data_IF_907988483068
#
_entry.id   IF_907988483068
#
_cell.length_a   1.000
_cell.length_b   1.000
_cell.length_c   1.000
_cell.angle_alpha   90.00
_cell.angle_beta   90.00
_cell.angle_gamma   90.00
#
_symmetry.space_group_name_H-M   'P 1'
#
loop_
_entity.id
_entity.type
_entity.pdbx_description
1 polymer ?
#
# COMPACT_ATOMS: atom_id res chain seq x y z
N UNK A 1 -10.66 -13.12 -24.07
CA UNK A 1 -10.29 -11.70 -23.52
C UNK A 1 -8.43 -12.03 -22.80
N UNK A 2 -7.74 -10.46 -23.47
CA UNK A 2 -6.31 -10.48 -22.41
C UNK A 2 -6.30 -10.18 -21.29
N UNK A 3 -6.03 -10.81 -20.36
CA UNK A 3 -6.24 -10.34 -18.50
C UNK A 3 -4.92 -9.44 -18.37
N UNK A 4 -5.99 -8.46 -17.80
CA UNK A 4 -5.60 -7.36 -16.97
C UNK A 4 -5.37 -6.56 -15.45
N UNK A 5 -3.99 -6.64 -15.04
CA UNK A 5 -3.46 -6.26 -14.18
C UNK A 5 -2.99 -4.89 -13.75
N UNK A 6 -4.00 -3.87 -13.12
CA UNK A 6 -3.85 -2.75 -12.23
C UNK A 6 -2.77 -2.51 -11.28
N UNK A 7 -2.20 -1.65 -11.23
CA UNK A 7 -1.36 -1.50 -9.84
C UNK A 7 -1.32 -0.47 -9.49
N UNK A 8 -1.99 -0.09 -8.17
CA UNK A 8 -1.67 1.33 -7.70
C UNK A 8 -0.36 1.35 -6.94
N UNK A 9 0.40 1.92 -7.05
CA UNK A 9 1.81 2.20 -6.34
C UNK A 9 2.48 3.35 -6.18
N UNK A 10 3.89 3.73 -5.55
CA UNK A 10 4.31 5.00 -5.86
C UNK A 10 5.24 5.36 -7.25
N UNK A 11 5.76 6.73 -7.33
CA UNK A 11 6.34 6.84 -8.63
C UNK A 11 7.46 5.96 -9.39
N UNK A 12 6.89 4.79 -10.28
CA UNK A 12 7.71 4.46 -10.82
C UNK A 12 9.46 4.76 -10.81
N UNK A 13 10.03 6.17 -11.14
CA UNK A 13 11.13 6.55 -11.00
C UNK A 13 11.65 6.10 -9.98
N UNK A 14 11.01 6.51 -8.58
CA UNK A 14 11.68 6.28 -7.25
C UNK A 14 11.97 4.66 -6.89
N UNK A 15 11.19 3.74 -7.50
CA UNK A 15 11.14 2.27 -7.14
C UNK A 15 12.61 1.57 -7.17
N UNK A 16 12.79 1.21 -5.93
CA UNK A 16 14.14 0.22 -6.41
C UNK A 16 13.64 -0.73 -6.69
N UNK A 17 14.17 -1.36 -7.52
CA UNK A 17 13.62 -2.74 -8.15
C UNK A 17 14.76 -3.76 -7.34
N UNK A 18 15.44 -3.31 -6.79
CA UNK A 18 16.36 -5.09 -5.85
C UNK A 18 15.70 -5.33 -4.64
N UNK A 19 14.71 -4.64 -4.20
CA UNK A 19 13.90 -4.71 -3.05
C UNK A 19 12.31 -4.56 -3.11
N UNK A 20 11.52 -3.96 -4.41
CA UNK A 20 10.43 -4.07 -4.23
C UNK A 20 9.81 -4.93 -4.94
N UNK A 21 9.32 -5.30 -4.48
CA UNK A 21 8.15 -6.87 -4.42
C UNK A 21 7.14 -6.40 -6.19
N UNK A 22 6.50 -5.03 -6.30
CA UNK A 22 5.89 -4.87 -6.96
C UNK A 22 6.18 -4.91 -8.21
N UNK A 23 7.70 -4.72 -8.42
CA UNK A 23 8.10 -5.07 -9.95
C UNK A 23 8.13 -6.99 -10.05
N UNK A 24 8.47 -6.90 -8.97
CA UNK A 24 8.33 -8.99 -9.59
C UNK A 24 7.23 -9.28 -9.60
N UNK A 25 6.20 -8.80 -9.12
CA UNK A 25 5.11 -9.15 -9.16
C UNK A 25 4.19 -9.08 -10.38
N UNK A 26 4.35 -7.69 -10.80
CA UNK A 26 4.07 -7.30 -11.86
C UNK A 26 5.42 -8.23 -13.50
N UNK A 27 6.45 -8.14 -13.31
CA UNK A 27 6.98 -9.12 -14.35
C UNK A 27 6.33 -10.87 -14.21
N UNK A 28 5.95 -11.42 -13.52
CA UNK A 28 5.21 -12.23 -13.17
C UNK A 28 3.99 -12.60 -13.76
N UNK A 29 3.48 -11.12 -13.43
CA UNK A 29 2.37 -11.07 -14.21
C UNK A 29 2.23 -10.79 -15.74
N UNK A 30 2.77 -10.37 -16.36
CA UNK A 30 3.32 -10.26 -17.55
C UNK A 30 3.91 -11.18 -18.33
N UNK A 31 4.83 -12.29 -17.74
CA UNK A 31 5.09 -13.37 -18.15
C UNK A 31 3.33 -14.14 -18.62
N UNK A 32 2.82 -14.58 -17.71
CA UNK A 32 1.46 -15.03 -17.34
C UNK A 32 0.10 -14.32 -18.54
N UNK A 33 1.12 -13.63 -19.29
CA UNK A 33 0.04 -12.33 -20.51
C UNK A 33 -0.57 -11.46 -20.07
N UNK A 34 -0.46 -11.01 -19.23
CA UNK A 34 -1.40 -9.60 -18.25
C UNK A 34 -1.23 -8.68 -18.85
N UNK A 35 -2.09 -7.84 -19.00
CA UNK A 35 -1.64 -6.87 -19.76
C UNK A 35 -1.57 -5.59 -18.44
N UNK A 36 -0.64 -4.73 -18.12
CA UNK A 36 -0.02 -3.77 -16.76
C UNK A 36 -0.57 -2.89 -16.69
N UNK A 37 -1.18 -1.79 -15.93
CA UNK A 37 -1.69 -1.14 -15.65
C UNK A 37 -1.16 -0.05 -14.67
N UNK A 38 -0.31 0.37 -14.70
CA UNK A 38 0.27 1.09 -13.39
C UNK A 38 -0.65 2.81 -13.27
N UNK A 39 -0.81 2.81 -12.07
CA UNK A 39 -0.75 4.30 -11.76
C UNK A 39 -1.23 4.84 -10.09
N UNK A 40 -0.63 5.95 -10.11
CA UNK A 40 -0.21 6.55 -8.54
C UNK A 40 -1.66 7.17 -8.00
N UNK A 41 -2.09 6.97 -6.39
CA UNK A 41 -3.27 7.39 -6.07
C UNK A 41 -3.66 8.73 -6.34
N UNK A 42 -2.90 9.95 -7.21
CA UNK A 42 -3.14 11.20 -7.18
C UNK A 42 -4.17 11.08 -8.79
N UNK A 43 -3.52 9.82 -9.46
CA UNK A 43 -4.43 9.99 -10.39
C UNK A 43 -5.78 8.89 -10.66
N UNK A 44 -6.07 8.85 -9.49
CA UNK A 44 -7.37 7.96 -9.20
C UNK A 44 -8.77 9.30 -9.26
N UNK A 45 -10.08 8.95 -9.76
CA UNK A 45 -11.20 9.48 -10.07
C UNK A 45 -12.49 8.73 -9.73
N UNK A 46 -13.39 9.29 -9.54
CA UNK A 46 -15.11 8.84 -9.22
C UNK A 46 -15.24 9.76 -10.31
N UNK A 47 -15.98 9.32 -11.66
CA UNK A 47 -17.08 9.79 -12.09
C UNK A 47 -18.40 9.04 -12.63
N UNK A 48 -19.77 9.52 -12.23
CA UNK A 48 -20.52 9.09 -12.93
C UNK A 48 -21.00 7.69 -13.04
N UNK A 49 -20.59 7.16 -11.28
CA UNK A 49 -20.74 5.63 -10.74
C UNK A 49 -19.28 4.91 -11.54
N UNK A 50 -18.21 5.60 -11.70
CA UNK A 50 -17.01 4.82 -11.95
C UNK A 50 -15.68 4.88 -11.51
N UNK A 51 -14.98 3.93 -11.58
CA UNK A 51 -13.79 4.34 -10.70
C UNK A 51 -12.75 4.39 -12.02
N UNK A 52 -12.38 5.48 -12.51
CA UNK A 52 -11.52 5.43 -13.34
C UNK A 52 -9.82 6.47 -12.96
N UNK A 53 -8.68 5.64 -13.57
CA UNK A 53 -7.57 6.06 -13.15
C UNK A 53 -7.04 6.69 -14.49
N UNK A 54 -6.20 7.69 -14.30
CA UNK A 54 -4.93 7.79 -15.41
C UNK A 54 -3.78 6.96 -15.37
N UNK A 55 -3.92 5.78 -16.28
CA UNK A 55 -2.73 4.85 -16.31
C UNK A 55 -1.78 5.00 -17.06
N UNK A 56 -0.30 4.35 -17.01
CA UNK A 56 0.58 4.10 -18.20
C UNK A 56 0.47 2.57 -18.06
N UNK A 57 0.06 2.55 -19.09
CA UNK A 57 0.47 0.61 -19.76
C UNK A 57 1.59 0.38 -19.95
N UNK A 58 2.37 0.04 -19.05
CA UNK A 58 4.17 -0.26 -19.16
C UNK A 58 4.00 -1.82 -19.66
N UNK A 59 5.45 -2.20 -19.59
CA UNK A 59 5.75 -3.02 -19.79
C UNK A 59 7.08 -3.42 -18.96
N UNK A 60 7.42 -4.06 -18.41
CA UNK A 60 8.91 -4.73 -17.50
C UNK A 60 9.64 -5.31 -18.22
N UNK A 61 10.77 -4.69 -17.91
CA UNK A 61 12.17 -5.65 -19.14
C UNK A 61 12.95 -5.94 -17.46
N UNK A 62 13.77 -7.18 -18.32
CA UNK A 62 14.97 -8.07 -17.30
C UNK A 62 16.14 -6.69 -17.02
N UNK A 63 16.31 -5.84 -17.51
CA UNK A 63 17.38 -4.76 -17.40
C UNK A 63 17.19 -3.85 -16.03
N UNK A 64 17.97 -3.91 -15.11
CA UNK A 64 18.00 -3.55 -13.90
C UNK A 64 18.12 -1.58 -13.81
N UNK A 65 18.81 -1.09 -14.99
CA UNK A 65 18.94 0.25 -15.33
C UNK A 65 17.57 0.45 -16.29
N UNK A 66 16.85 0.32 -16.93
CA UNK A 66 15.69 0.35 -17.77
C UNK A 66 14.58 -0.75 -17.63
N UNK A 67 14.08 -0.76 -15.92
CA UNK A 67 13.31 -1.97 -15.67
C UNK A 67 11.93 -2.12 -16.39
N UNK A 68 11.28 -0.78 -17.16
CA UNK A 68 10.20 -1.04 -17.80
C UNK A 68 10.09 0.20 -18.69
N UNK A 69 9.13 0.12 -19.61
CA UNK A 69 8.89 1.04 -20.66
C UNK A 69 7.30 1.40 -20.76
N UNK A 70 7.03 2.84 -20.84
CA UNK A 70 5.60 2.93 -20.90
C UNK A 70 5.32 2.69 -22.49
N UNK A 71 4.17 2.51 -22.79
CA UNK A 71 3.58 1.88 -24.02
C UNK A 71 2.58 2.92 -24.31
N UNK A 72 1.76 3.53 -23.49
CA UNK A 72 0.92 4.53 -23.71
C UNK A 72 -0.16 4.93 -22.16
N UNK A 73 -0.46 5.96 -22.48
CA UNK A 73 -1.22 6.59 -21.11
C UNK A 73 -2.58 6.36 -21.76
N UNK A 74 -3.37 5.62 -20.68
CA UNK A 74 -5.28 6.13 -20.74
C UNK A 74 -5.62 6.20 -19.64
N UNK A 75 -6.98 7.10 -19.77
CA UNK A 75 -8.06 7.24 -18.65
C UNK A 75 -8.90 5.73 -18.70
N UNK A 76 -8.25 5.08 -17.50
CA UNK A 76 -8.81 3.16 -17.47
C UNK A 76 -9.86 3.34 -16.25
N UNK A 77 -11.16 2.75 -16.89
CA UNK A 77 -11.99 2.21 -15.86
C UNK A 77 -12.05 1.17 -15.61
N UNK A 78 -11.44 1.13 -13.60
CA UNK A 78 -10.81 0.09 -13.42
C UNK A 78 -11.87 -0.97 -13.07
N UNK A 79 -12.28 -0.78 -13.35
CA UNK A 79 -13.65 -2.22 -13.40
C UNK A 79 -13.49 -2.88 -14.05
N UNK A 80 -12.58 -2.74 -15.20
CA UNK A 80 -12.20 -3.76 -16.43
C UNK A 80 -11.25 -4.42 -16.10
N UNK A 81 -10.40 -4.23 -15.18
CA UNK A 81 -9.65 -4.95 -14.63
C UNK A 81 -9.97 -6.53 -14.22
N UNK A 82 -9.01 -7.64 -14.64
CA UNK A 82 -8.97 -8.62 -13.98
C UNK A 82 -8.95 -8.98 -12.56
N UNK A 83 -7.59 -8.21 -12.00
CA UNK A 83 -6.92 -7.52 -10.78
C UNK A 83 -6.85 -6.50 -10.35
N UNK A 84 -7.03 -5.82 -9.06
CA UNK A 84 -6.03 -4.34 -8.62
C UNK A 84 -5.14 -4.91 -7.71
N UNK A 85 -3.86 -4.56 -7.81
CA UNK A 85 -3.10 -4.44 -6.49
C UNK A 85 -2.97 -3.07 -6.23
N UNK A 86 -3.54 -2.86 -4.70
CA UNK A 86 -2.64 -1.79 -4.21
C UNK A 86 -1.55 -2.05 -3.27
N UNK A 87 -0.13 -1.43 -3.58
CA UNK A 87 1.05 -1.53 -3.56
C UNK A 87 1.68 0.05 -3.02
N UNK A 88 0.78 1.10 -2.68
CA UNK A 88 1.60 2.20 -2.20
C UNK A 88 2.50 2.04 -1.46
N UNK A 89 3.02 2.93 -0.39
CA UNK A 89 4.16 3.42 0.14
C UNK A 89 3.25 3.76 1.01
N UNK A 90 3.86 3.71 2.29
CA UNK A 90 3.54 5.04 3.46
C UNK A 90 3.63 6.17 2.95
N UNK A 91 3.35 7.18 3.68
CA UNK A 91 2.40 7.68 4.78
C UNK A 91 1.24 7.28 4.78
N UNK A 92 0.31 6.19 5.54
CA UNK A 92 -1.21 6.29 5.36
C UNK A 92 -1.94 7.40 6.07
N UNK A 93 -2.33 8.23 4.96
CA UNK A 93 -2.89 9.52 5.28
C UNK A 93 -4.33 9.79 4.98
N UNK A 94 -4.58 10.85 5.07
CA UNK A 94 -5.90 11.12 4.20
C UNK A 94 -6.26 10.78 2.91
N UNK A 95 -5.17 11.12 2.18
CA UNK A 95 -5.17 10.47 0.59
C UNK A 95 -5.01 9.32 0.36
N UNK A 96 -4.34 8.41 1.26
CA UNK A 96 -4.30 7.37 1.22
C UNK A 96 -5.57 6.37 1.41
N UNK A 97 -6.11 7.28 2.50
CA UNK A 97 -7.60 6.54 3.21
C UNK A 97 -8.82 7.12 1.91
N UNK A 98 -8.71 8.14 1.42
CA UNK A 98 -9.38 8.33 0.47
C UNK A 98 -9.42 7.37 -1.05
N UNK A 99 -8.54 6.86 -1.85
CA UNK A 99 -8.63 5.91 -2.64
C UNK A 99 -8.59 4.73 -2.18
N UNK A 100 -8.61 4.15 -0.89
CA UNK A 100 -8.90 2.97 -0.72
C UNK A 100 -10.65 3.18 -0.51
N UNK A 101 -11.33 4.24 -0.23
CA UNK A 101 -12.98 4.21 -0.31
C UNK A 101 -13.38 3.90 -1.92
N UNK A 102 -12.57 4.28 -2.60
CA UNK A 102 -13.06 5.02 -3.97
C UNK A 102 -12.73 3.65 -4.73
N UNK A 103 -11.19 3.03 -4.32
CA UNK A 103 -11.38 1.27 -4.74
C UNK A 103 -12.40 0.31 -3.99
N UNK A 104 -12.96 0.63 -2.76
CA UNK A 104 -13.90 -0.31 -1.51
C UNK A 104 -15.25 -0.18 -2.78
N UNK A 105 -15.28 0.74 -3.71
CA UNK A 105 -16.84 1.23 -4.50
C UNK A 105 -17.07 0.14 -5.46
N UNK A 106 -16.00 -0.47 -6.17
CA UNK A 106 -15.51 -1.22 -7.18
C UNK A 106 -15.32 -3.01 -6.83
N UNK A 107 -15.24 -3.07 -5.12
CA UNK A 107 -14.55 -4.31 -4.64
C UNK A 107 -15.21 -5.58 -4.74
N UNK A 108 -16.70 -5.59 -5.28
CA UNK A 108 -17.31 -6.58 -5.35
C UNK A 108 -17.33 -6.93 -6.89
N UNK A 109 -16.93 -5.72 -7.82
CA UNK A 109 -16.69 -6.40 -8.86
C UNK A 109 -15.52 -6.88 -9.72
N UNK A 110 -14.59 -6.09 -9.04
CA UNK A 110 -13.05 -6.19 -9.27
C UNK A 110 -12.31 -7.17 -7.72
N UNK A 111 -11.13 -8.16 -8.30
CA UNK A 111 -10.50 -8.63 -7.01
C UNK A 111 -9.43 -7.44 -6.87
N UNK A 112 -9.58 -6.97 -5.73
CA UNK A 112 -8.30 -5.97 -5.14
C UNK A 112 -7.09 -6.86 -3.84
N UNK A 113 -6.43 -6.56 -4.45
CA UNK A 113 -5.26 -7.44 -3.33
C UNK A 113 -4.23 -6.02 -2.89
N UNK A 114 -4.18 -5.80 -2.01
CA UNK A 114 -5.37 -6.18 -0.48
C UNK A 114 -6.50 -5.39 -0.28
N UNK A 115 -7.15 -6.10 0.32
CA UNK A 115 -8.69 -5.47 -0.15
C UNK A 115 -8.68 -4.01 0.90
N UNK A 116 -9.51 -3.46 -0.28
CA UNK A 116 -9.29 -1.55 0.36
C UNK A 116 -10.36 -1.33 1.70
N UNK A 117 -11.08 -2.46 2.38
CA UNK A 117 -11.51 -2.44 3.84
C UNK A 117 -10.35 -3.00 4.62
N UNK A 118 -10.03 -4.12 4.70
CA UNK A 118 -9.09 -4.03 5.08
C UNK A 118 -7.79 -3.20 5.08
N UNK A 119 -7.19 -2.63 4.27
CA UNK A 119 -6.21 -1.65 4.40
C UNK A 119 -6.08 -0.38 5.25
N UNK A 120 -7.85 -0.41 5.19
CA UNK A 120 -7.92 0.53 6.11
C UNK A 120 -8.28 0.32 7.84
N UNK A 121 -8.59 -1.08 7.95
CA UNK A 121 -9.18 -1.14 8.95
C UNK A 121 -7.93 -1.77 9.95
N UNK A 122 -6.96 -2.13 9.29
CA UNK A 122 -6.01 -3.39 9.61
C UNK A 122 -4.43 -2.58 9.80
N UNK A 123 -4.58 -1.70 10.86
CA UNK A 123 -3.82 -0.43 11.56
C UNK A 123 -2.09 -1.50 11.54
N UNK A 124 -1.21 -0.88 10.81
CA UNK A 124 0.37 -2.40 11.37
C UNK A 124 0.01 -2.38 12.80
N UNK A 125 -0.14 -1.15 13.54
CA UNK A 125 0.31 -1.31 15.05
C UNK A 125 -1.06 -1.41 16.27
N UNK A 126 -1.85 -0.93 15.87
CA UNK A 126 -3.81 -0.92 16.01
C UNK A 126 -4.24 -2.11 16.44
N UNK A 127 -3.73 -3.18 15.25
CA UNK A 127 -4.45 -4.50 15.14
C UNK A 127 -4.07 -5.31 15.97
N UNK A 128 -2.67 -5.40 16.45
CA UNK A 128 -1.93 -6.05 17.31
C UNK A 128 -2.76 -6.36 18.63
N UNK A 129 -3.67 -5.25 19.01
CA UNK A 129 -4.20 -5.21 20.67
C UNK A 129 -5.09 -6.63 20.79
N UNK A 130 -5.90 -6.83 19.34
CA UNK A 130 -6.16 -7.81 19.58
C UNK A 130 -5.88 -9.07 19.76
N UNK A 131 -4.33 -9.20 20.35
CA UNK A 131 -3.38 -10.26 19.93
C UNK A 131 -2.89 -10.41 21.40
N UNK A 132 -3.36 -9.36 22.47
CA UNK A 132 -2.54 -8.82 23.63
C UNK A 132 -1.88 -10.20 24.18
N UNK A 133 -2.53 -11.57 24.14
CA UNK A 133 -1.79 -12.51 25.10
C UNK A 133 -0.27 -13.44 24.17
N UNK A 134 -0.11 -12.82 23.22
CA UNK A 134 1.46 -12.46 22.55
C UNK A 134 1.61 -11.96 22.22
N UNK A 135 1.46 -10.56 23.50
CA UNK A 135 2.46 -9.22 22.92
C UNK A 135 3.33 -9.12 24.33
N UNK A 136 4.58 -8.39 24.15
CA UNK A 136 4.61 -8.15 25.48
C UNK A 136 3.77 -6.54 26.37
N UNK A 137 4.43 -6.32 27.33
CA UNK A 137 3.63 -5.35 28.12
C UNK A 137 3.75 -4.24 27.34
N UNK A 138 2.59 -3.82 27.06
CA UNK A 138 2.54 -2.70 25.52
C UNK A 138 1.67 -1.81 26.50
N UNK A 139 1.94 -0.34 26.16
CA UNK A 139 1.09 0.92 26.37
C UNK A 139 1.27 1.46 24.92
N UNK A 140 -0.23 2.33 24.80
CA UNK A 140 -0.64 3.18 23.58
C UNK A 140 -1.24 4.04 24.56
N UNK A 141 -0.50 5.19 24.44
CA UNK A 141 -0.67 6.57 24.75
C UNK A 141 0.18 7.71 24.52
N UNK A 142 -0.68 9.20 24.54
CA UNK A 142 -0.15 10.15 24.20
C UNK A 142 0.15 10.99 26.16
N UNK A 143 -0.34 10.51 26.39
CA UNK A 143 -0.06 10.92 28.05
C UNK A 143 1.46 10.44 28.40
N UNK A 144 2.34 12.12 28.53
CA UNK A 144 3.21 11.63 28.81
C UNK A 144 3.34 11.09 30.32
N UNK A 145 2.41 11.36 31.40
CA UNK A 145 2.83 10.82 32.54
C UNK A 145 3.01 9.69 32.81
N UNK A 146 1.76 8.57 32.15
CA UNK A 146 1.17 7.36 31.74
C UNK A 146 2.77 6.82 31.23
N UNK A 147 3.21 7.42 29.83
CA UNK A 147 3.98 6.85 29.13
C UNK A 147 5.55 6.98 30.16
N UNK A 148 5.83 7.71 31.01
CA UNK A 148 6.94 8.35 32.12
C UNK A 148 6.85 6.63 33.46
N UNK A 149 5.35 6.43 33.43
CA UNK A 149 5.14 5.72 34.57
C UNK A 149 5.26 4.39 34.43
N UNK A 150 5.29 3.80 32.67
CA UNK A 150 5.41 2.66 32.31
C UNK A 150 6.59 2.20 31.73
N UNK A 151 7.67 2.94 31.66
CA UNK A 151 8.90 3.35 31.22
C UNK A 151 10.15 3.08 32.78
N UNK A 152 9.10 3.47 33.61
CA UNK A 152 9.92 3.51 34.87
C UNK A 152 9.59 1.81 35.52
N UNK A 153 8.28 1.18 34.94
CA UNK A 153 7.86 -0.04 35.24
C UNK A 153 8.84 -1.32 34.86
N UNK A 154 8.93 -0.77 33.76
CA UNK A 154 9.49 -1.92 32.53
C UNK A 154 11.38 -1.46 32.30
N UNK A 155 11.70 -0.42 32.67
CA UNK A 155 13.15 -0.18 32.80
C UNK A 155 13.85 -0.07 31.04
N UNK A 156 13.41 -1.02 30.43
CA UNK A 156 13.60 -0.83 28.86
C UNK A 156 12.27 -0.79 27.88
N UNK A 157 12.05 0.26 27.27
CA UNK A 157 10.96 0.24 26.77
C UNK A 157 11.58 0.49 24.84
N UNK A 158 10.48 -0.15 23.59
CA UNK A 158 10.63 0.41 22.54
C UNK A 158 9.37 1.62 22.00
N UNK A 159 9.80 2.63 21.77
CA UNK A 159 8.59 3.57 21.24
C UNK A 159 8.46 3.67 19.93
N UNK A 160 7.32 3.22 19.22
CA UNK A 160 7.14 3.40 18.16
C UNK A 160 5.92 4.63 17.37
N UNK A 161 6.16 5.29 17.12
CA UNK A 161 4.67 6.09 16.39
C UNK A 161 3.57 5.61 16.13
N UNK A 162 2.60 5.50 15.96
CA UNK A 162 1.29 5.22 15.50
C UNK A 162 1.13 5.02 14.34
N UNK A 163 1.33 6.47 13.99
CA UNK A 163 1.79 6.89 12.23
C UNK A 163 2.55 6.16 11.44
N UNK A 164 4.07 6.04 12.26
CA UNK A 164 5.37 5.98 11.61
C UNK A 164 5.33 4.66 10.85
N UNK A 165 6.37 4.41 9.84
CA UNK A 165 6.33 3.20 9.47
C UNK A 165 8.37 2.91 9.26
N UNK A 166 8.36 1.43 8.68
CA UNK A 166 9.69 0.89 8.43
C UNK A 166 10.77 1.46 9.44
N UNK A 167 10.43 0.95 11.03
CA UNK A 167 11.18 1.27 11.85
C UNK A 167 11.97 2.35 11.76
N UNK A 168 11.04 3.66 11.58
CA UNK A 168 11.93 5.06 11.70
C UNK A 168 11.49 5.01 12.94
N UNK A 169 12.29 5.52 14.00
CA UNK A 169 12.29 6.45 15.51
C UNK A 169 11.45 5.13 16.69
N UNK A 170 12.03 3.92 15.91
CA UNK A 170 11.76 2.58 17.33
C UNK A 170 12.72 2.52 18.12
N UNK A 171 13.99 2.84 18.43
CA UNK A 171 14.77 2.74 19.26
C UNK A 171 14.84 3.57 20.17
N UNK A 172 14.62 4.68 21.22
CA UNK A 172 15.27 5.20 22.43
C UNK A 172 15.16 4.37 23.70
N UNK A 173 16.77 4.42 23.53
CA UNK A 173 17.08 4.04 24.74
C UNK A 173 17.28 5.12 25.79
N UNK A 174 16.91 5.56 26.48
CA UNK A 174 16.92 6.45 27.85
C UNK A 174 17.81 5.82 28.84
#
# INVERSE_FOLDING_TARGET
MKKILAIQGSDLKKVNIKTDTTILLASEAQKRGYKLYYFEPKNLSFLNGKVIAFCKHIKIHNNKKNFYSILKTINFNLEKSNVILIRNDPPFNSRYLYTTFLLNHISRKVKIINHPFAVRNVSEKMFSINFMKYMPPTLISENQKEIKKFFKKQKSVVVKPIDGFSGNLSLIHI
#
